data_IF_164483257490
#
_entry.id   IF_164483257490
#
_cell.length_a   1.000
_cell.length_b   1.000
_cell.length_c   1.000
_cell.angle_alpha   90.00
_cell.angle_beta   90.00
_cell.angle_gamma   90.00
#
_symmetry.space_group_name_H-M   'P 1'
#
loop_
_entity.id
_entity.type
_entity.pdbx_description
1 polymer ?
#
# COMPACT_ATOMS: atom_id res chain seq x y z
N UNK A 1 -4.34 -48.09 -25.13
CA UNK A 1 -5.26 -48.41 -24.25
C UNK A 1 -5.69 -47.73 -23.89
N UNK A 2 -6.41 -46.57 -24.23
CA UNK A 2 -6.92 -45.62 -23.48
C UNK A 2 -7.24 -45.24 -21.89
N UNK A 3 -7.15 -45.37 -21.29
CA UNK A 3 -7.29 -45.05 -19.45
C UNK A 3 -7.84 -43.31 -19.22
N UNK A 4 -9.46 -43.63 -19.18
CA UNK A 4 -10.02 -42.63 -18.86
C UNK A 4 -8.95 -41.63 -17.62
N UNK A 5 -8.45 -40.81 -18.20
CA UNK A 5 -7.95 -39.95 -16.74
C UNK A 5 -9.11 -39.81 -15.88
N UNK A 6 -8.77 -39.42 -14.21
CA UNK A 6 -10.08 -39.82 -13.17
C UNK A 6 -9.76 -38.18 -12.88
N UNK A 7 -11.32 -38.07 -13.50
CA UNK A 7 -11.73 -36.90 -13.26
C UNK A 7 -12.17 -36.55 -11.88
N UNK A 8 -11.60 -34.99 -11.25
CA UNK A 8 -12.20 -34.65 -10.22
C UNK A 8 -13.55 -34.25 -9.89
N UNK A 9 -14.47 -34.20 -9.22
CA UNK A 9 -15.78 -33.72 -9.44
C UNK A 9 -15.66 -32.28 -8.86
N UNK A 10 -16.73 -31.41 -9.46
CA UNK A 10 -16.82 -29.70 -9.60
C UNK A 10 -16.40 -29.79 -8.11
N UNK A 11 -17.06 -30.79 -7.27
CA UNK A 11 -17.09 -30.38 -5.80
C UNK A 11 -15.77 -30.11 -4.56
N UNK A 12 -15.03 -31.37 -5.04
CA UNK A 12 -13.39 -31.77 -4.42
C UNK A 12 -12.86 -30.48 -5.02
N UNK A 13 -12.61 -30.23 -6.62
CA UNK A 13 -11.91 -28.77 -7.08
C UNK A 13 -11.82 -28.02 -6.30
N UNK A 14 -12.07 -27.07 -5.60
CA UNK A 14 -11.89 -25.98 -4.21
C UNK A 14 -11.26 -26.35 -3.57
N UNK A 15 -11.32 -27.83 -3.13
CA UNK A 15 -10.49 -28.08 -1.53
C UNK A 15 -9.02 -29.05 -2.08
N UNK A 16 -8.53 -29.37 -3.49
CA UNK A 16 -7.04 -29.68 -4.13
C UNK A 16 -6.68 -28.29 -4.82
N UNK A 17 -7.32 -26.94 -4.84
CA UNK A 17 -6.74 -25.72 -5.25
C UNK A 17 -6.01 -25.10 -4.00
N UNK A 18 -7.09 -25.41 -2.84
CA UNK A 18 -6.76 -24.82 -1.55
C UNK A 18 -5.27 -25.65 -0.66
N UNK A 19 -5.18 -26.88 -1.03
CA UNK A 19 -3.92 -27.53 -0.24
C UNK A 19 -3.27 -27.40 -1.50
N UNK A 20 -3.18 -27.24 -2.99
CA UNK A 20 -2.18 -27.09 -3.78
C UNK A 20 -1.61 -25.43 -3.28
N UNK A 21 -2.65 -24.51 -3.28
CA UNK A 21 -1.93 -23.29 -2.94
C UNK A 21 -0.93 -23.33 -1.64
N UNK A 22 -1.36 -24.07 -0.68
CA UNK A 22 -0.93 -24.41 0.97
C UNK A 22 0.57 -25.13 0.38
N UNK A 23 0.72 -26.08 -0.08
CA UNK A 23 1.73 -26.85 -0.32
C UNK A 23 2.79 -25.77 -1.18
N UNK A 24 2.78 -25.22 -1.98
CA UNK A 24 3.27 -24.49 -2.93
C UNK A 24 3.93 -23.27 -2.35
N UNK A 25 2.73 -22.59 -1.24
CA UNK A 25 3.09 -21.72 -0.13
C UNK A 25 4.69 -21.96 0.67
N UNK A 26 4.52 -23.28 1.25
CA UNK A 26 5.51 -24.08 1.96
C UNK A 26 6.36 -24.15 1.14
N UNK A 27 6.40 -24.65 -0.42
CA UNK A 27 7.52 -24.90 -1.26
C UNK A 27 8.03 -23.34 -1.64
N UNK A 28 9.56 -23.07 -0.62
CA UNK A 28 10.35 -21.84 -1.03
C UNK A 28 11.13 -22.26 -2.16
N UNK A 29 10.75 -22.37 -3.39
CA UNK A 29 11.18 -22.76 -4.72
C UNK A 29 12.09 -21.38 -4.91
N UNK A 30 13.59 -21.29 -4.39
CA UNK A 30 14.70 -20.20 -4.78
C UNK A 30 15.00 -21.05 -6.09
N UNK A 31 15.55 -20.33 -7.04
CA UNK A 31 15.40 -20.32 -8.31
C UNK A 31 16.98 -19.93 -8.32
N UNK A 32 18.02 -20.54 -9.17
CA UNK A 32 18.99 -20.35 -9.51
C UNK A 32 19.06 -19.89 -10.47
N UNK A 33 20.25 -18.91 -11.20
CA UNK A 33 20.17 -18.13 -12.46
C UNK A 33 20.38 -19.19 -13.33
N UNK A 34 20.87 -20.31 -13.23
CA UNK A 34 20.81 -21.73 -14.34
C UNK A 34 19.15 -22.10 -14.35
N UNK A 35 18.53 -22.26 -13.60
CA UNK A 35 16.99 -22.58 -13.88
C UNK A 35 16.46 -21.35 -14.52
N UNK A 36 16.31 -20.20 -13.95
CA UNK A 36 15.85 -19.16 -14.49
C UNK A 36 16.35 -19.04 -16.21
N UNK A 37 17.59 -19.25 -16.52
CA UNK A 37 18.11 -19.65 -17.55
C UNK A 37 17.18 -20.71 -19.12
N UNK A 38 17.09 -21.85 -18.06
CA UNK A 38 16.56 -23.19 -18.46
C UNK A 38 15.75 -22.73 -19.01
N UNK A 39 14.53 -22.25 -17.87
CA UNK A 39 13.00 -21.55 -18.14
C UNK A 39 12.83 -20.60 -19.27
N UNK A 40 13.51 -19.58 -19.18
CA UNK A 40 13.60 -18.75 -19.93
C UNK A 40 13.81 -19.34 -21.63
N UNK A 41 14.61 -20.09 -21.46
CA UNK A 41 14.92 -21.16 -23.20
C UNK A 41 13.92 -21.39 -23.48
N UNK A 42 13.21 -22.10 -22.46
CA UNK A 42 12.14 -22.32 -23.17
C UNK A 42 10.89 -21.21 -23.70
N UNK A 43 10.81 -20.23 -22.85
CA UNK A 43 10.06 -18.95 -23.29
C UNK A 43 10.84 -17.96 -24.63
N UNK A 44 11.86 -18.49 -24.94
CA UNK A 44 12.53 -17.94 -25.84
C UNK A 44 13.32 -16.66 -25.81
N UNK A 45 13.43 -16.29 -24.38
CA UNK A 45 14.27 -15.32 -23.87
C UNK A 45 15.86 -15.91 -23.50
N UNK A 46 16.31 -14.85 -24.70
CA UNK A 46 18.65 -15.18 -24.07
C UNK A 46 18.56 -14.72 -22.88
N UNK A 47 19.72 -15.42 -22.13
CA UNK A 47 20.19 -15.74 -21.23
C UNK A 47 20.97 -14.35 -20.71
N UNK A 48 21.26 -13.35 -21.99
CA UNK A 48 21.75 -11.84 -21.49
C UNK A 48 20.86 -11.27 -21.13
N UNK A 49 19.38 -11.11 -21.30
CA UNK A 49 18.37 -10.43 -20.69
C UNK A 49 18.12 -11.07 -19.38
N UNK A 50 18.19 -12.36 -19.28
CA UNK A 50 17.64 -12.88 -17.90
C UNK A 50 18.68 -12.27 -16.79
N UNK A 51 20.01 -11.93 -17.75
CA UNK A 51 20.93 -11.72 -16.58
C UNK A 51 21.04 -10.58 -15.99
N UNK A 52 20.44 -9.42 -17.05
CA UNK A 52 20.36 -8.23 -16.64
C UNK A 52 19.07 -8.07 -15.79
N UNK A 53 17.83 -8.76 -15.65
CA UNK A 53 16.86 -8.81 -15.07
C UNK A 53 16.87 -8.92 -13.71
N UNK A 54 17.55 -10.03 -13.47
CA UNK A 54 17.89 -10.36 -11.83
C UNK A 54 18.55 -9.84 -11.16
N UNK A 55 19.86 -9.12 -11.65
CA UNK A 55 20.60 -7.91 -11.23
C UNK A 55 19.43 -6.43 -10.80
N UNK A 56 18.90 -6.45 -12.12
CA UNK A 56 17.60 -5.30 -11.99
C UNK A 56 16.84 -5.65 -10.20
N UNK A 57 16.27 -6.65 -10.51
CA UNK A 57 14.82 -6.94 -9.99
C UNK A 57 15.95 -7.28 -8.10
N UNK A 58 17.14 -7.27 -7.99
CA UNK A 58 17.76 -7.32 -7.08
C UNK A 58 18.20 -5.97 -6.35
N UNK A 59 18.76 -5.05 -7.03
CA UNK A 59 18.88 -3.99 -6.46
C UNK A 59 17.48 -3.23 -6.29
N UNK A 60 16.09 -3.35 -7.18
CA UNK A 60 14.85 -3.21 -6.91
C UNK A 60 14.04 -3.37 -5.25
N UNK A 61 14.94 -4.82 -4.88
CA UNK A 61 14.63 -5.45 -4.05
C UNK A 61 14.88 -4.93 -2.94
N UNK A 62 16.16 -4.45 -3.00
CA UNK A 62 16.76 -4.08 -1.80
C UNK A 62 16.39 -2.35 -1.40
N UNK A 63 15.99 -1.74 -2.21
CA UNK A 63 15.13 -0.75 -2.16
C UNK A 63 13.48 -0.97 -1.68
N UNK A 64 13.09 -2.10 -2.35
CA UNK A 64 11.67 -1.86 -1.69
C UNK A 64 10.98 -2.81 -0.54
N UNK A 65 11.98 -3.51 0.08
CA UNK A 65 11.67 -4.04 1.09
C UNK A 65 11.85 -2.36 2.44
N UNK A 66 12.96 -1.58 2.17
CA UNK A 66 13.09 -0.58 2.75
C UNK A 66 11.63 0.31 2.97
N UNK A 67 11.00 0.23 1.65
CA UNK A 67 10.01 1.69 1.59
C UNK A 67 8.48 0.49 2.58
N UNK A 68 8.38 -0.66 2.57
CA UNK A 68 7.37 -1.78 2.84
C UNK A 68 6.95 -1.43 3.93
N UNK A 69 8.44 -1.22 4.55
CA UNK A 69 8.30 -1.38 6.64
C UNK A 69 7.76 -0.11 6.95
N UNK A 70 7.90 1.11 6.34
CA UNK A 70 7.95 2.28 5.93
C UNK A 70 6.45 2.66 6.54
N UNK A 71 5.20 1.71 5.71
CA UNK A 71 3.55 1.92 5.95
C UNK A 71 3.19 1.21 6.83
N UNK A 72 3.28 0.33 7.53
CA UNK A 72 2.71 -0.17 8.94
C UNK A 72 2.00 0.56 10.15
N UNK A 73 2.76 1.87 10.13
CA UNK A 73 2.67 2.71 11.20
C UNK A 73 2.01 4.17 11.20
N UNK A 74 1.49 4.11 9.89
CA UNK A 74 0.74 5.47 9.92
C UNK A 74 -0.75 5.24 9.47
N UNK A 75 -1.72 4.53 10.10
CA UNK A 75 -2.99 4.31 10.38
C UNK A 75 -3.85 4.17 12.17
N UNK A 76 -3.53 5.15 12.61
CA UNK A 76 -4.21 5.00 13.80
C UNK A 76 -4.56 6.10 14.88
N UNK A 77 -3.61 7.17 14.36
CA UNK A 77 -3.94 8.32 15.58
C UNK A 77 -4.79 9.53 14.98
N UNK A 78 -5.51 9.53 13.81
CA UNK A 78 -6.04 11.21 13.39
C UNK A 78 -7.58 11.08 13.87
N UNK A 79 -7.87 10.38 14.75
CA UNK A 79 -9.51 10.54 14.99
C UNK A 79 -9.93 11.48 16.28
N UNK A 80 -8.50 11.81 16.71
CA UNK A 80 -9.15 12.30 18.67
C UNK A 80 -8.85 14.10 18.37
N UNK A 81 -8.40 14.35 17.36
CA UNK A 81 -7.85 15.97 17.39
C UNK A 81 -9.24 16.50 17.09
N UNK A 82 -9.89 16.50 15.85
CA UNK A 82 -10.87 17.18 15.77
C UNK A 82 -12.21 17.67 16.14
N UNK A 83 -12.31 16.99 17.24
CA UNK A 83 -13.37 17.33 18.37
C UNK A 83 -13.47 18.89 19.32
N UNK A 84 -11.84 19.03 19.76
CA UNK A 84 -11.87 19.91 20.64
C UNK A 84 -11.62 21.33 20.00
N UNK A 85 -11.45 21.41 18.47
CA UNK A 85 -11.37 22.78 17.51
C UNK A 85 -12.68 23.76 17.04
N UNK A 86 -14.01 22.79 17.42
CA UNK A 86 -15.11 23.04 16.30
C UNK A 86 -16.47 24.38 17.44
N UNK A 87 -16.17 24.45 18.58
CA UNK A 87 -16.67 25.46 19.32
C UNK A 87 -15.93 26.75 19.79
N UNK A 88 -15.03 27.43 18.86
CA UNK A 88 -14.62 29.13 19.14
C UNK A 88 -14.95 29.76 17.76
N UNK A 89 -15.59 29.04 16.70
CA UNK A 89 -15.73 29.83 15.29
C UNK A 89 -16.76 30.70 15.09
N UNK A 90 -17.88 30.42 15.54
CA UNK A 90 -19.41 30.91 15.91
C UNK A 90 -19.68 31.83 17.19
N UNK A 91 -19.03 32.41 17.58
CA UNK A 91 -19.66 33.72 18.37
C UNK A 91 -20.08 34.76 17.48
N UNK A 92 -21.44 34.58 17.96
CA UNK A 92 -23.02 35.52 17.73
C UNK A 92 -22.43 37.21 17.74
N UNK A 93 -22.98 37.39 16.64
CA UNK A 93 -22.72 39.53 16.60
C UNK A 93 -23.64 39.82 17.44
N UNK A 94 -22.99 40.84 18.07
CA UNK A 94 -23.42 42.17 18.86
C UNK A 94 -24.57 42.58 18.79
N UNK A 95 -24.64 42.74 20.50
CA UNK A 95 -25.70 43.67 20.67
C UNK A 95 -25.25 44.93 21.72
N UNK A 96 -25.31 46.17 21.08
CA UNK A 96 -24.72 47.63 21.30
C UNK A 96 -24.71 47.89 23.07
N UNK A 97 -23.83 49.30 23.83
CA UNK A 97 -24.60 49.61 24.48
C UNK A 97 -23.32 50.76 24.89
N UNK A 98 -22.56 51.80 24.54
CA UNK A 98 -22.83 52.89 25.00
C UNK A 98 -21.83 53.64 25.77
N UNK A 99 -21.49 55.34 25.23
CA UNK A 99 -21.15 55.94 25.62
C UNK A 99 -19.69 55.92 26.52
N UNK A 100 -18.66 57.07 25.71
CA UNK A 100 -17.73 58.00 26.05
C UNK A 100 -17.50 58.88 25.33
N UNK A 101 -18.37 59.97 25.44
CA UNK A 101 -18.11 61.34 26.05
C UNK A 101 -16.95 61.89 25.55
N UNK A 102 -17.20 63.15 24.88
CA UNK A 102 -16.85 64.66 24.88
C UNK A 102 -14.83 64.45 25.45
N UNK A 103 -14.08 64.75 24.76
CA UNK A 103 -13.22 65.73 25.30
C UNK A 103 -12.28 66.29 24.12
N UNK A 104 -12.98 66.76 23.10
CA UNK A 104 -12.20 68.06 22.93
C UNK A 104 -10.54 67.59 22.60
N UNK A 105 -10.35 67.84 21.57
CA UNK A 105 -8.66 68.37 21.00
C UNK A 105 -8.64 67.49 19.90
N UNK A 106 -8.38 68.48 18.33
CA UNK A 106 -7.97 69.96 17.99
C UNK A 106 -7.96 69.63 16.59
N UNK A 107 -8.11 70.77 15.79
CA UNK A 107 -7.89 71.05 14.22
C UNK A 107 -7.16 70.26 13.72
N UNK A 108 -7.60 70.02 12.60
CA UNK A 108 -7.42 70.03 11.26
C UNK A 108 -8.17 71.20 10.10
N UNK A 109 -8.01 72.27 10.20
CA UNK A 109 -7.94 72.90 9.19
C UNK A 109 -7.94 74.67 9.42
#
# INVERSE_FOLDING_TARGET
>A
MNHPEPRITVELAPEVFERASRLYAQHSETYSLSELTEAGAVARIPPEFIHKAVKQVQAEQIQARQGLEALKDVVFTSLIITTLFGWMAFGNPCHATISQLNSQTTQVK
#
